data_IF_253714681552
#
_entry.id   IF_253714681552
#
_cell.length_a   1.000
_cell.length_b   1.000
_cell.length_c   1.000
_cell.angle_alpha   90.00
_cell.angle_beta   90.00
_cell.angle_gamma   90.00
#
_symmetry.space_group_name_H-M   'P 1'
#
loop_
_entity.id
_entity.type
_entity.pdbx_description
1 polymer ?
#
# COMPACT_ATOMS: atom_id res chain seq x y z
N UNK A 1 -17.14 46.28 4.87
CA UNK A 1 -17.25 45.38 5.30
C UNK A 1 -16.15 44.61 4.45
N UNK A 2 -16.70 45.11 4.06
CA UNK A 2 -16.16 44.10 3.04
C UNK A 2 -15.18 43.66 3.27
N UNK A 3 -15.03 43.94 3.45
CA UNK A 3 -14.21 43.45 3.36
C UNK A 3 -14.01 41.91 4.39
N UNK A 4 -14.55 42.13 4.94
CA UNK A 4 -14.59 40.99 5.59
C UNK A 4 -15.12 40.15 5.39
N UNK A 5 -15.94 40.01 4.48
CA UNK A 5 -16.04 38.91 4.43
C UNK A 5 -15.06 38.33 3.46
N UNK A 6 -14.67 38.97 2.78
CA UNK A 6 -13.87 38.66 2.28
C UNK A 6 -13.00 37.50 3.11
N UNK A 7 -12.93 37.84 3.57
CA UNK A 7 -12.33 36.86 4.13
C UNK A 7 -12.57 35.40 4.45
N UNK A 8 -13.51 36.00 4.27
CA UNK A 8 -13.58 34.53 4.98
C UNK A 8 -13.65 33.40 4.24
N UNK A 9 -13.69 33.78 3.47
CA UNK A 9 -13.53 32.80 2.66
C UNK A 9 -13.18 32.24 2.52
N UNK A 10 -12.54 32.31 2.21
CA UNK A 10 -11.59 32.02 1.85
C UNK A 10 -11.42 31.07 2.53
N UNK A 11 -11.36 31.39 2.60
CA UNK A 11 -11.41 30.72 3.47
C UNK A 11 -11.36 29.48 3.33
N UNK A 12 -11.90 29.43 3.12
CA UNK A 12 -12.20 28.54 2.75
C UNK A 12 -12.03 27.68 2.59
N UNK A 13 -11.33 28.02 1.82
CA UNK A 13 -11.12 27.31 1.70
C UNK A 13 -10.59 26.60 1.50
N UNK A 14 -10.38 26.26 1.73
CA UNK A 14 -10.33 25.29 1.50
C UNK A 14 -9.91 24.40 1.38
N UNK A 15 -9.95 24.16 1.51
CA UNK A 15 -9.70 23.45 2.29
C UNK A 15 -9.22 22.56 1.85
N UNK A 16 -9.57 22.01 2.02
CA UNK A 16 -9.16 21.33 2.10
C UNK A 16 -9.36 20.59 2.77
N UNK A 17 -9.39 19.39 2.34
CA UNK A 17 -9.22 18.78 2.77
C UNK A 17 -8.71 18.16 2.65
N UNK A 18 -8.76 17.52 2.33
CA UNK A 18 -9.02 16.74 2.78
C UNK A 18 -8.23 15.16 3.02
N UNK A 19 -8.37 15.77 3.70
CA UNK A 19 -8.37 14.95 4.52
C UNK A 19 -8.69 13.95 4.54
N UNK A 20 -9.06 14.05 5.30
CA UNK A 20 -9.26 12.22 5.35
C UNK A 20 -8.23 11.46 4.21
N UNK A 21 -7.75 11.76 4.00
CA UNK A 21 -6.76 10.53 3.23
C UNK A 21 -6.35 9.75 4.30
N UNK A 22 -6.91 8.06 3.84
CA UNK A 22 -6.73 7.30 4.23
C UNK A 22 -5.24 6.70 3.61
N UNK A 23 -4.40 6.46 4.91
CA UNK A 23 -3.15 5.67 4.47
C UNK A 23 -2.52 4.71 4.52
N UNK A 24 -1.86 4.27 3.93
CA UNK A 24 -1.77 3.09 3.88
C UNK A 24 -0.50 2.72 4.89
N UNK A 25 -0.96 1.40 5.79
CA UNK A 25 -0.03 1.54 6.98
C UNK A 25 1.29 1.07 6.77
N UNK A 26 2.00 1.86 7.74
CA UNK A 26 2.96 1.86 7.93
C UNK A 26 4.00 0.02 8.07
N UNK A 27 4.43 -0.27 7.88
CA UNK A 27 5.64 -1.51 8.76
C UNK A 27 4.50 -2.31 8.77
N UNK A 28 3.46 -2.87 8.41
CA UNK A 28 2.23 -3.70 8.71
C UNK A 28 2.58 -4.84 8.73
N UNK A 29 3.35 -5.70 8.61
CA UNK A 29 3.85 -7.13 9.14
C UNK A 29 4.31 -7.08 10.27
N UNK A 30 3.21 -7.71 11.49
CA UNK A 30 3.12 -8.75 12.62
C UNK A 30 1.76 -7.62 13.14
N UNK A 31 1.37 -6.75 12.36
CA UNK A 31 0.33 -6.14 12.86
C UNK A 31 -1.47 -6.92 12.90
N UNK A 32 -1.75 -6.77 13.56
CA UNK A 32 -2.67 -7.71 14.01
C UNK A 32 -4.30 -7.25 12.90
N UNK A 33 -5.06 -8.57 12.53
CA UNK A 33 -6.25 -7.82 11.22
C UNK A 33 -7.02 -6.59 11.84
N UNK A 34 -7.07 -6.63 13.07
CA UNK A 34 -7.99 -6.08 13.55
C UNK A 34 -7.36 -4.60 13.85
N UNK A 35 -6.00 -4.06 14.06
CA UNK A 35 -5.27 -3.11 13.27
C UNK A 35 -5.43 -2.70 11.99
N UNK A 36 -5.55 -3.64 11.21
CA UNK A 36 -5.76 -3.29 10.24
C UNK A 36 -7.22 -2.88 9.56
N UNK A 37 -8.15 -3.25 10.41
CA UNK A 37 -9.26 -2.89 10.12
C UNK A 37 -9.76 -1.47 10.70
N UNK A 38 -8.89 -0.90 12.02
CA UNK A 38 -9.16 0.04 12.54
C UNK A 38 -8.28 1.59 11.28
N UNK A 39 -7.52 0.72 10.69
CA UNK A 39 -6.58 2.41 10.20
C UNK A 39 -7.09 2.09 8.67
N UNK A 40 -8.17 1.00 8.26
CA UNK A 40 -8.52 1.04 6.82
C UNK A 40 -10.03 1.04 6.50
N UNK A 41 -10.51 0.85 7.85
CA UNK A 41 -11.98 -0.14 7.43
C UNK A 41 -12.19 -1.39 7.30
N UNK A 42 -13.42 -1.52 6.97
CA UNK A 42 -13.37 -3.49 6.64
C UNK A 42 -13.06 -3.50 5.34
N UNK A 43 -12.82 -4.43 4.96
CA UNK A 43 -12.29 -4.57 3.83
C UNK A 43 -13.02 -4.92 2.54
N UNK A 44 -12.83 -4.21 1.27
CA UNK A 44 -13.77 -5.26 -0.11
C UNK A 44 -13.98 -6.20 -0.06
N UNK A 45 -13.01 -7.55 0.70
CA UNK A 45 -13.40 -8.82 1.00
C UNK A 45 -12.99 -9.50 1.68
N UNK A 46 -13.02 -10.64 2.18
CA UNK A 46 -12.87 -11.33 3.39
C UNK A 46 -12.45 -12.69 2.91
N UNK A 47 -11.93 -13.21 2.70
CA UNK A 47 -11.93 -14.98 2.30
C UNK A 47 -10.49 -15.38 2.43
N UNK A 48 -10.27 -17.10 2.75
CA UNK A 48 -9.77 -17.27 2.33
C UNK A 48 -8.28 -17.11 2.07
N UNK A 49 -7.01 -17.51 2.74
CA UNK A 49 -6.16 -17.02 2.00
C UNK A 49 -5.66 -18.72 1.06
N UNK A 50 -4.13 -18.05 0.38
CA UNK A 50 -3.88 -19.32 -0.22
C UNK A 50 -3.20 -20.26 0.57
N UNK A 51 -2.76 -19.94 1.47
CA UNK A 51 -1.90 -20.68 3.03
C UNK A 51 -2.94 -21.44 3.47
N UNK A 52 -3.00 -22.58 3.89
CA UNK A 52 -3.74 -23.17 5.10
C UNK A 52 -3.54 -22.29 6.24
N UNK A 53 -4.83 -21.90 6.86
CA UNK A 53 -4.76 -21.57 7.97
C UNK A 53 -4.40 -19.99 7.54
N UNK A 54 -4.82 -19.28 6.85
CA UNK A 54 -4.53 -17.83 6.42
C UNK A 54 -5.69 -17.22 6.09
N UNK A 55 -6.13 -15.64 6.17
CA UNK A 55 -7.44 -14.88 5.84
C UNK A 55 -6.63 -14.07 4.36
N UNK A 56 -7.88 -13.76 3.64
CA UNK A 56 -6.77 -12.93 2.86
C UNK A 56 -7.77 -11.52 2.88
N UNK A 57 -7.25 -10.19 3.05
CA UNK A 57 -8.05 -9.08 3.38
C UNK A 57 -8.01 -8.41 1.90
N UNK A 58 -9.06 -7.74 1.04
CA UNK A 58 -8.47 -7.28 0.07
C UNK A 58 -9.07 -5.55 0.00
N UNK A 59 -8.56 -4.65 -0.13
CA UNK A 59 -9.46 -3.29 0.03
C UNK A 59 -8.91 -3.01 -1.41
N UNK A 60 -10.41 -2.51 -2.14
CA UNK A 60 -10.35 -2.16 -3.46
C UNK A 60 -11.08 -0.44 -2.81
N UNK A 61 -10.52 0.76 -3.83
CA UNK A 61 -11.18 1.99 -3.73
C UNK A 61 -11.08 2.24 -2.35
N UNK A 62 -9.63 1.84 -1.64
CA UNK A 62 -9.87 2.50 0.01
C UNK A 62 -8.38 3.31 0.05
N UNK A 63 -8.21 3.61 -0.65
CA UNK A 63 -6.99 4.44 -0.75
C UNK A 63 -7.13 5.46 -2.03
N UNK A 64 -7.34 5.13 -3.26
CA UNK A 64 -7.92 5.46 -4.15
C UNK A 64 -8.87 4.44 -5.60
N UNK A 65 -9.10 4.50 -6.25
CA UNK A 65 -10.14 3.19 -7.73
C UNK A 65 -8.41 2.79 -8.36
N UNK A 66 -7.16 3.46 -8.34
CA UNK A 66 -6.42 2.90 -8.63
C UNK A 66 -5.48 1.64 -8.14
N UNK A 67 -5.49 2.05 -6.55
CA UNK A 67 -4.46 1.30 -5.99
C UNK A 67 -4.92 0.04 -4.97
N UNK A 68 -4.76 -0.44 -5.03
CA UNK A 68 -6.10 -2.09 -4.49
C UNK A 68 -4.49 -2.90 -3.25
N UNK A 69 -5.30 -2.66 -1.85
CA UNK A 69 -3.89 -3.39 -0.89
C UNK A 69 -4.75 -4.95 -0.50
N UNK A 70 -3.78 -5.69 -0.23
CA UNK A 70 -4.10 -6.58 0.37
C UNK A 70 -3.17 -7.31 1.23
N UNK A 71 -3.91 -8.00 2.34
CA UNK A 71 -2.70 -8.57 3.75
C UNK A 71 -3.77 -9.80 3.69
N UNK A 72 -2.40 -10.73 3.95
CA UNK A 72 -2.72 -12.10 4.50
C UNK A 72 -2.33 -12.33 5.81
N UNK A 73 -3.23 -12.66 6.63
CA UNK A 73 -3.15 -12.89 7.63
C UNK A 73 -2.83 -14.36 8.75
N UNK A 74 -2.76 -14.68 9.22
CA UNK A 74 -2.09 -15.91 9.78
C UNK A 74 -3.80 -16.04 10.64
N UNK A 75 -4.39 -16.91 10.63
CA UNK A 75 -6.20 -17.28 11.69
C UNK A 75 -5.59 -17.93 13.04
N UNK A 76 -4.13 -17.95 13.19
CA UNK A 76 -4.47 -18.75 14.68
C UNK A 76 -3.76 -17.18 15.72
N UNK A 77 -3.09 -16.38 15.14
CA UNK A 77 -2.36 -15.28 15.95
C UNK A 77 -2.89 -14.10 15.22
N UNK A 78 -3.67 -13.88 13.84
CA UNK A 78 -4.37 -12.90 13.89
C UNK A 78 -3.40 -12.00 13.08
N UNK A 79 -1.83 -11.97 12.76
CA UNK A 79 -1.25 -11.12 12.30
C UNK A 79 -1.26 -11.20 10.98
N UNK A 80 -0.85 -9.92 10.10
CA UNK A 80 -0.51 -10.22 9.20
C UNK A 80 1.42 -10.51 8.61
N UNK A 81 0.98 -11.45 8.07
CA UNK A 81 2.07 -12.01 7.67
C UNK A 81 2.79 -11.89 6.22
N UNK A 82 1.53 -11.19 5.28
CA UNK A 82 2.16 -10.48 3.85
C UNK A 82 1.37 -9.37 3.50
N UNK A 83 1.75 -8.20 3.15
CA UNK A 83 1.36 -7.11 2.58
C UNK A 83 1.61 -7.09 0.95
N UNK A 84 0.63 -6.45 0.13
CA UNK A 84 0.50 -6.70 -1.42
C UNK A 84 0.03 -4.64 -1.35
N UNK A 85 0.72 -4.09 -2.37
CA UNK A 85 0.03 -3.36 -3.10
C UNK A 85 -0.01 -3.28 -4.54
N UNK A 86 -1.36 -3.30 -5.45
CA UNK A 86 -1.19 -3.28 -7.03
C UNK A 86 -1.76 -1.79 -7.47
N UNK A 87 -0.80 -1.22 -8.47
CA UNK A 87 -1.07 0.00 -8.90
C UNK A 87 -1.64 -0.23 -10.26
N UNK A 88 -2.83 0.45 -10.75
CA UNK A 88 -3.21 0.49 -11.93
C UNK A 88 -2.04 1.45 -12.66
N UNK A 89 -2.40 0.76 -13.92
CA UNK A 89 -1.11 1.36 -14.99
C UNK A 89 -0.67 3.04 -15.28
N UNK A 90 -2.07 3.56 -14.88
CA UNK A 90 -2.63 5.02 -14.72
C UNK A 90 -1.35 5.76 -13.58
N UNK A 91 -0.89 4.88 -12.80
CA UNK A 91 -0.42 5.78 -11.48
C UNK A 91 0.58 6.14 -11.67
N UNK A 92 0.72 7.67 -11.35
CA UNK A 92 2.19 7.95 -11.44
C UNK A 92 3.21 7.44 -10.76
N UNK A 93 4.79 7.67 -11.41
CA UNK A 93 5.42 6.92 -10.59
C UNK A 93 5.79 7.52 -8.82
N UNK A 94 5.71 9.04 -9.56
CA UNK A 94 6.15 9.43 -8.17
C UNK A 94 4.99 9.25 -6.63
N UNK A 95 3.82 8.94 -7.25
CA UNK A 95 2.76 8.33 -6.56
C UNK A 95 3.11 6.95 -6.17
N UNK A 96 3.43 5.83 -6.74
CA UNK A 96 3.74 4.52 -6.37
C UNK A 96 5.27 4.52 -5.82
N UNK A 97 5.75 5.46 -5.65
CA UNK A 97 7.37 5.72 -4.25
C UNK A 97 6.60 6.01 -3.25
N UNK A 98 5.61 6.82 -3.47
CA UNK A 98 5.59 7.55 -2.06
C UNK A 98 4.77 6.51 -1.35
N UNK A 99 3.91 5.95 -2.17
CA UNK A 99 3.58 4.71 -1.75
C UNK A 99 3.84 3.69 -0.68
N UNK A 100 5.11 3.27 -1.37
CA UNK A 100 5.80 2.09 -1.01
C UNK A 100 6.71 2.20 0.13
N UNK A 101 7.25 4.17 -0.07
CA UNK A 101 7.67 4.10 1.04
C UNK A 101 7.02 4.42 2.74
N UNK A 102 5.82 4.79 2.47
CA UNK A 102 4.74 4.55 3.24
C UNK A 102 5.11 3.27 3.63
N UNK A 103 4.77 1.78 2.64
CA UNK A 103 4.44 0.48 3.71
C UNK A 103 6.33 0.66 3.93
N UNK A 104 7.00 0.67 3.63
CA UNK A 104 8.24 0.16 3.72
C UNK A 104 8.86 0.84 4.85
N UNK A 105 8.85 1.85 5.16
CA UNK A 105 9.21 2.94 5.87
C UNK A 105 11.05 3.19 6.05
N UNK A 106 11.31 2.62 6.94
CA UNK A 106 13.09 2.67 7.11
C UNK A 106 13.81 1.13 6.22
N UNK A 107 12.62 0.33 5.60
CA UNK A 107 13.31 -0.14 4.29
C UNK A 107 13.23 -0.14 3.06
N UNK A 108 12.51 1.18 3.17
CA UNK A 108 12.88 1.84 1.98
C UNK A 108 14.65 2.22 1.37
N UNK A 109 14.65 1.80 0.29
CA UNK A 109 16.06 2.15 -0.29
C UNK A 109 16.26 2.66 -1.32
N UNK A 110 17.59 3.34 -1.73
CA UNK A 110 18.00 3.36 -2.79
C UNK A 110 17.76 2.30 -4.17
N UNK A 111 18.27 1.00 -3.37
CA UNK A 111 17.71 -0.43 -4.29
C UNK A 111 16.59 -0.34 -4.68
N UNK A 112 15.43 -0.18 -4.07
CA UNK A 112 13.84 -0.21 -4.20
C UNK A 112 13.62 0.86 -5.14
N UNK A 113 14.25 2.16 -4.47
CA UNK A 113 13.67 3.26 -5.69
C UNK A 113 14.06 2.90 -7.02
N UNK A 114 15.22 2.22 -7.82
CA UNK A 114 15.31 1.94 -8.67
C UNK A 114 14.78 1.02 -9.19
N UNK A 115 14.74 -0.49 -8.54
CA UNK A 115 13.70 -1.10 -8.88
C UNK A 115 12.54 -0.62 -9.36
N UNK A 116 11.56 0.15 -8.86
CA UNK A 116 10.24 1.08 -9.15
C UNK A 116 10.40 1.43 -10.73
N UNK A 117 11.55 2.22 -10.34
CA UNK A 117 11.87 3.13 -11.90
C UNK A 117 12.14 2.05 -12.85
N UNK A 118 12.53 0.69 -12.99
CA UNK A 118 12.87 -0.38 -14.15
C UNK A 118 11.75 -0.45 -14.13
N UNK A 119 10.83 -1.28 -13.69
CA UNK A 119 9.36 -1.97 -13.42
C UNK A 119 8.19 -0.72 -14.24
N UNK A 120 8.52 0.35 -13.71
CA UNK A 120 7.73 1.20 -14.25
C UNK A 120 7.72 1.79 -15.88
N UNK A 121 9.36 1.69 -15.90
CA UNK A 121 9.38 2.09 -17.38
C UNK A 121 10.04 0.91 -18.41
N UNK A 122 9.35 0.06 -18.39
CA UNK A 122 9.18 -1.49 -18.45
C UNK A 122 11.02 -2.00 -19.16
N UNK A 123 11.84 -1.60 -18.55
CA UNK A 123 13.14 -2.25 -18.76
C UNK A 123 13.65 -3.39 -17.65
N UNK A 124 12.73 -4.22 -16.79
CA UNK A 124 12.71 -5.06 -16.65
C UNK A 124 11.12 -5.15 -16.21
N UNK A 125 10.70 -6.52 -15.88
CA UNK A 125 9.23 -7.16 -15.34
C UNK A 125 9.34 -7.39 -13.93
N UNK A 126 10.66 -7.91 -13.68
CA UNK A 126 10.48 -8.31 -12.15
C UNK A 126 11.75 -7.85 -11.82
N UNK A 127 11.61 -7.60 -10.18
CA UNK A 127 13.23 -7.70 -8.98
C UNK A 127 12.37 -8.45 -7.79
N UNK A 128 13.21 -9.27 -7.18
CA UNK A 128 12.82 -10.24 -5.97
C UNK A 128 13.87 -9.03 -5.05
N UNK A 129 13.86 -8.92 -3.49
CA UNK A 129 14.54 -8.18 -3.23
C UNK A 129 14.58 -8.79 -1.61
N UNK A 130 15.86 -8.75 -0.42
CA UNK A 130 15.84 -9.19 0.84
C UNK A 130 16.61 -7.76 1.51
N UNK A 131 15.66 -7.45 2.15
CA UNK A 131 16.29 -6.06 3.34
C UNK A 131 15.69 -6.69 4.65
N UNK A 132 17.38 -6.46 5.19
CA UNK A 132 17.02 -6.61 6.99
C UNK A 132 16.25 -8.14 6.57
N UNK A 133 15.20 -8.09 7.42
CA UNK A 133 14.19 -9.59 7.97
C UNK A 133 13.03 -9.32 6.71
N UNK A 134 13.32 -8.54 5.74
CA UNK A 134 11.99 -8.24 4.80
C UNK A 134 12.02 -8.71 3.71
N UNK A 135 11.77 -9.93 2.92
CA UNK A 135 11.17 -10.14 1.46
C UNK A 135 10.34 -9.59 0.79
N UNK A 136 11.01 -9.27 -0.57
CA UNK A 136 9.51 -9.01 -1.56
C UNK A 136 10.19 -9.28 -2.64
N UNK A 137 8.97 -8.65 -3.57
CA UNK A 137 9.05 -8.66 -5.29
C UNK A 137 8.24 -7.33 -5.57
N UNK A 138 8.39 -6.87 -6.84
CA UNK A 138 8.40 -5.70 -7.55
C UNK A 138 8.27 -6.16 -8.90
N UNK A 139 7.40 -5.89 -9.39
CA UNK A 139 6.72 -6.98 -10.65
C UNK A 139 5.59 -6.26 -11.33
N UNK A 140 5.87 -6.28 -12.57
CA UNK A 140 4.32 -5.84 -13.63
C UNK A 140 4.08 -7.55 -14.20
N UNK A 141 2.71 -7.23 -13.40
CA UNK A 141 1.66 -8.55 -13.71
C UNK A 141 1.12 -8.16 -14.94
N UNK A 142 0.53 -9.44 -15.78
CA UNK A 142 -0.18 -9.59 -16.77
C UNK A 142 -1.04 -8.87 -17.22
N UNK A 143 -1.60 -7.83 -16.22
CA UNK A 143 -2.60 -6.86 -16.41
C UNK A 143 -2.16 -5.88 -16.63
N UNK A 144 -0.70 -5.99 -16.65
CA UNK A 144 0.20 -4.46 -16.51
C UNK A 144 -0.17 -3.39 -15.58
N UNK A 145 -0.54 -3.84 -14.46
CA UNK A 145 -0.18 -3.49 -13.03
C UNK A 145 1.35 -3.70 -12.31
N UNK A 146 1.43 -2.90 -11.79
CA UNK A 146 2.43 -2.55 -11.01
C UNK A 146 2.33 -3.20 -9.45
N UNK A 147 2.93 -4.23 -8.95
CA UNK A 147 2.72 -4.99 -7.85
C UNK A 147 3.80 -5.29 -7.01
N UNK A 148 3.57 -4.86 -6.03
CA UNK A 148 4.99 -5.35 -4.46
C UNK A 148 4.27 -5.75 -3.38
N UNK A 149 4.91 -7.11 -3.16
CA UNK A 149 4.87 -7.77 -1.99
C UNK A 149 5.50 -7.93 -1.16
N UNK A 150 5.27 -7.94 -0.06
CA UNK A 150 6.65 -7.90 0.75
C UNK A 150 5.90 -9.18 2.19
N UNK A 151 6.44 -9.86 2.57
CA UNK A 151 6.80 -10.94 3.58
C UNK A 151 7.82 -10.76 4.28
N UNK A 152 7.66 -11.21 5.98
CA UNK A 152 8.90 -11.56 6.49
C UNK A 152 9.49 -12.72 6.54
N UNK A 153 10.74 -12.74 6.09
CA UNK A 153 11.86 -13.42 5.59
C UNK A 153 11.38 -15.27 6.16
N UNK A 154 11.26 -14.92 7.39
CA UNK A 154 11.12 -16.06 8.52
C UNK A 154 9.78 -17.21 8.23
N UNK A 155 9.02 -16.30 7.11
CA UNK A 155 7.67 -16.84 7.43
C UNK A 155 7.50 -17.60 6.01
N UNK A 156 8.48 -17.38 4.99
CA UNK A 156 8.34 -17.76 3.80
C UNK A 156 9.58 -18.79 3.75
#
# INVERSE_FOLDING_TARGET
DLATDMLDFSLESPTPQPETTVKIPASPLGMTQQNIVQLLGEPTNNSSGYWPNSRALLYEDTISKKITLGYLTDTETSKVRQAEIGFDNSVELETIKQQVQQLMQDNYSPEIDRYLNQIYFKNSDRHDFKINNLEGVIQQNPEERIYIGIWDREFH
#
